data_IF_218948050310
#
_entry.id   IF_218948050310
#
_cell.length_a   1.000
_cell.length_b   1.000
_cell.length_c   1.000
_cell.angle_alpha   90.00
_cell.angle_beta   90.00
_cell.angle_gamma   90.00
#
_symmetry.space_group_name_H-M   'P 1'
#
loop_
_entity.id
_entity.type
_entity.pdbx_description
1 polymer ?
#
# COMPACT_ATOMS: atom_id res chain seq x y z
N UNK A 1 0.49 1.88 -21.08
CA UNK A 1 0.36 3.19 -20.59
C UNK A 1 -0.92 3.99 -20.10
N UNK A 2 -1.00 4.11 -19.24
CA UNK A 2 -2.18 4.73 -18.12
C UNK A 2 -1.97 6.01 -17.61
N UNK A 3 -3.08 6.70 -16.64
CA UNK A 3 -2.86 7.75 -16.46
C UNK A 3 -3.80 7.14 -15.55
N UNK A 4 -3.51 8.00 -13.49
CA UNK A 4 -4.56 8.04 -12.90
C UNK A 4 -4.99 9.20 -12.01
N UNK A 5 -5.90 9.60 -11.99
CA UNK A 5 -6.31 10.20 -11.18
C UNK A 5 -7.47 10.70 -9.68
N UNK A 6 -7.03 11.22 -8.71
CA UNK A 6 -7.98 10.80 -7.52
C UNK A 6 -8.93 12.40 -7.96
N UNK A 7 -9.93 12.74 -7.48
CA UNK A 7 -10.63 13.49 -7.36
C UNK A 7 -11.68 13.25 -5.92
N UNK A 8 -12.07 14.46 -5.40
CA UNK A 8 -13.15 14.40 -4.52
C UNK A 8 -14.56 13.36 -4.18
N UNK A 9 -14.33 12.94 -5.45
CA UNK A 9 -15.49 11.77 -5.69
C UNK A 9 -15.64 10.39 -6.43
N UNK A 10 -14.44 10.22 -7.14
CA UNK A 10 -14.05 9.27 -8.25
C UNK A 10 -12.68 9.11 -8.05
N UNK A 11 -11.95 8.06 -8.28
CA UNK A 11 -10.62 7.07 -8.91
C UNK A 11 -11.09 7.04 -10.43
N UNK A 12 -10.36 7.74 -10.60
CA UNK A 12 -10.17 8.01 -12.64
C UNK A 12 -9.33 6.74 -12.98
N UNK A 13 -8.96 5.97 -13.71
CA UNK A 13 -8.01 5.50 -14.87
C UNK A 13 -8.10 5.49 -15.92
N UNK A 14 -7.48 6.08 -17.27
CA UNK A 14 -7.65 6.73 -17.94
C UNK A 14 -8.65 7.93 -18.43
N UNK A 15 -8.85 8.32 -17.61
CA UNK A 15 -10.23 9.49 -17.77
C UNK A 15 -11.92 9.00 -17.33
N UNK A 16 -11.44 7.39 -16.95
CA UNK A 16 -13.04 6.74 -16.78
C UNK A 16 -12.75 6.81 -15.02
N UNK A 17 -14.20 6.28 -14.20
CA UNK A 17 -14.32 6.09 -13.15
C UNK A 17 -14.04 4.97 -13.17
N UNK A 18 -13.11 4.38 -12.28
CA UNK A 18 -12.65 3.02 -11.93
C UNK A 18 -13.22 2.54 -10.46
N UNK A 19 -14.12 1.80 -10.09
CA UNK A 19 -14.57 1.09 -9.06
C UNK A 19 -13.45 0.10 -8.74
N UNK A 20 -12.63 0.02 -7.29
CA UNK A 20 -11.82 -0.58 -6.98
C UNK A 20 -12.77 -2.07 -6.17
N UNK A 21 -13.06 -3.26 -7.18
CA UNK A 21 -13.28 -4.71 -6.03
C UNK A 21 -11.90 -5.36 -6.10
N UNK A 22 -11.90 -5.72 -4.18
CA UNK A 22 -10.93 -6.33 -4.41
C UNK A 22 -10.97 -6.36 -2.42
N UNK A 23 -9.53 -7.24 -2.49
CA UNK A 23 -9.11 -7.54 -1.31
C UNK A 23 -7.93 -7.34 -1.09
N UNK A 24 -7.32 -7.06 0.83
CA UNK A 24 -6.13 -7.10 1.15
C UNK A 24 -5.82 -9.06 0.77
N UNK A 25 -4.86 -8.88 0.08
CA UNK A 25 -4.22 -10.45 -0.65
C UNK A 25 -3.13 -10.83 0.92
N UNK A 26 -2.45 -11.82 0.61
CA UNK A 26 -1.06 -12.46 0.94
C UNK A 26 -0.65 -12.75 -0.02
N UNK A 27 0.70 -12.87 -0.10
CA UNK A 27 1.59 -13.70 -0.84
C UNK A 27 2.30 -15.12 -0.37
N UNK A 28 1.57 -15.31 0.58
CA UNK A 28 1.80 -16.60 1.28
C UNK A 28 1.08 -18.11 1.29
N UNK A 29 1.68 -19.08 0.91
CA UNK A 29 1.43 -20.79 1.12
C UNK A 29 0.81 -21.23 2.30
N UNK A 30 0.52 -22.50 2.53
CA UNK A 30 0.41 -23.40 3.42
C UNK A 30 1.83 -24.15 3.40
N UNK A 31 1.94 -23.98 2.45
CA UNK A 31 2.73 -25.40 2.30
C UNK A 31 4.83 -24.63 1.44
N UNK A 32 4.61 -23.62 0.92
CA UNK A 32 5.83 -22.87 0.98
C UNK A 32 6.00 -21.33 1.61
N UNK A 33 5.35 -20.88 2.49
CA UNK A 33 5.20 -20.00 3.38
C UNK A 33 5.25 -18.95 2.20
N UNK A 34 5.73 -17.46 2.33
CA UNK A 34 6.36 -16.73 1.77
C UNK A 34 7.14 -16.87 0.12
N UNK A 35 7.26 -18.06 0.07
CA UNK A 35 8.32 -18.41 -1.25
C UNK A 35 7.38 -18.72 -2.47
N UNK A 36 8.08 -18.25 -3.32
CA UNK A 36 7.37 -18.06 -4.67
C UNK A 36 6.95 -19.65 -4.99
N UNK A 37 5.40 -19.12 -5.46
CA UNK A 37 4.70 -20.74 -5.82
C UNK A 37 4.00 -19.62 -7.10
N UNK A 38 4.33 -19.96 -8.19
CA UNK A 38 3.82 -19.86 -9.78
C UNK A 38 2.24 -20.49 -9.89
N UNK A 39 2.28 -21.14 -9.68
CA UNK A 39 1.21 -22.31 -9.51
C UNK A 39 -0.12 -21.65 -8.66
N UNK A 40 0.08 -21.37 -7.62
CA UNK A 40 -0.62 -21.11 -6.43
C UNK A 40 -1.17 -19.60 -6.81
N UNK A 41 -0.36 -18.62 -7.27
CA UNK A 41 -0.41 -17.49 -7.76
C UNK A 41 -1.57 -17.36 -9.32
N UNK A 42 -1.39 -18.14 -10.24
CA UNK A 42 -2.31 -18.85 -10.90
C UNK A 42 -3.03 -18.81 -10.72
N UNK A 43 -3.94 -19.97 -9.32
CA UNK A 43 -5.06 -20.05 -8.88
C UNK A 43 -5.47 -19.48 -8.22
N UNK A 44 -5.11 -18.38 -7.34
CA UNK A 44 -5.60 -17.20 -6.91
C UNK A 44 -6.03 -15.97 -8.09
N UNK A 45 -5.28 -15.71 -8.77
CA UNK A 45 -5.83 -14.97 -10.18
C UNK A 45 -7.21 -15.34 -10.34
N UNK A 46 -7.22 -16.42 -10.49
CA UNK A 46 -8.56 -17.73 -11.14
C UNK A 46 -9.19 -17.39 -10.21
N UNK A 47 -9.26 -17.37 -8.64
CA UNK A 47 -9.93 -17.31 -7.55
C UNK A 47 -10.56 -16.11 -7.80
N UNK A 48 -9.63 -14.40 -7.45
CA UNK A 48 -10.21 -13.54 -7.51
C UNK A 48 -11.04 -12.82 -9.10
N UNK A 49 -10.77 -13.60 -10.23
CA UNK A 49 -12.07 -13.26 -10.98
C UNK A 49 -13.05 -13.73 -11.11
N UNK A 50 -12.98 -15.08 -10.70
CA UNK A 50 -14.40 -15.86 -10.15
C UNK A 50 -15.13 -15.17 -9.46
N UNK A 51 -14.63 -14.58 -8.24
CA UNK A 51 -15.14 -13.32 -7.05
C UNK A 51 -15.61 -12.45 -7.83
N UNK A 52 -15.19 -12.05 -9.38
CA UNK A 52 -15.45 -10.63 -9.75
C UNK A 52 -14.84 -9.38 -9.23
N UNK A 53 -13.42 -9.96 -8.42
CA UNK A 53 -12.44 -8.76 -8.35
C UNK A 53 -11.45 -8.51 -9.50
N UNK A 54 -11.33 -7.03 -9.39
CA UNK A 54 -10.60 -6.39 -10.55
C UNK A 54 -9.14 -5.75 -9.81
N UNK A 55 -9.01 -6.01 -8.61
CA UNK A 55 -7.94 -5.43 -7.72
C UNK A 55 -8.13 -5.70 -6.72
N UNK A 56 -6.62 -5.88 -6.34
CA UNK A 56 -5.56 -5.87 -4.61
C UNK A 56 -4.94 -5.29 -4.15
N UNK A 57 -4.65 -4.79 -2.56
CA UNK A 57 -3.40 -4.40 -2.07
C UNK A 57 -2.67 -5.61 -1.54
N UNK A 58 -1.29 -4.93 -1.68
CA UNK A 58 -0.16 -6.18 -1.48
C UNK A 58 -0.17 -6.38 0.03
N UNK A 59 -0.86 -7.11 0.45
CA UNK A 59 -0.79 -6.76 1.91
C UNK A 59 0.24 -7.47 2.49
N UNK A 60 1.39 -6.96 3.34
CA UNK A 60 1.98 -5.49 3.86
C UNK A 60 2.91 -5.60 3.41
N UNK A 61 2.95 -5.46 2.30
CA UNK A 61 4.59 -5.56 1.81
C UNK A 61 4.71 -5.52 0.10
N UNK A 62 5.64 -5.30 -0.47
CA UNK A 62 5.47 -5.62 -1.69
C UNK A 62 5.88 -7.54 -2.41
N UNK A 63 5.09 -7.79 -3.43
CA UNK A 63 5.09 -9.11 -3.52
C UNK A 63 6.23 -9.19 -4.69
N UNK A 64 5.65 -10.42 -5.07
CA UNK A 64 7.51 -10.92 -5.74
C UNK A 64 6.70 -10.00 -7.52
N UNK A 65 8.05 -9.93 -7.98
CA UNK A 65 7.62 -9.15 -9.28
C UNK A 65 6.74 -9.95 -10.81
N UNK A 66 7.07 -11.59 -10.29
CA UNK A 66 6.13 -12.12 -11.45
C UNK A 66 4.88 -12.26 -11.09
N UNK A 67 4.38 -11.62 -9.32
CA UNK A 67 2.99 -11.51 -9.52
C UNK A 67 3.02 -10.21 -10.14
N UNK A 68 3.71 -9.36 -10.01
CA UNK A 68 3.46 -7.83 -10.69
C UNK A 68 3.17 -8.30 -11.99
N UNK A 69 3.76 -8.89 -12.97
CA UNK A 69 4.07 -8.91 -14.25
C UNK A 69 2.96 -9.83 -14.42
N UNK A 70 1.98 -10.69 -13.88
CA UNK A 70 1.01 -11.55 -13.72
C UNK A 70 -0.40 -10.98 -13.54
N UNK A 71 -0.22 -9.48 -12.62
CA UNK A 71 -1.56 -8.97 -12.64
C UNK A 71 -1.61 -7.76 -13.99
N UNK A 72 -0.37 -7.54 -14.13
CA UNK A 72 -0.63 -6.99 -15.61
C UNK A 72 -0.72 -7.10 -16.74
N UNK A 73 -0.68 -8.61 -16.99
CA UNK A 73 -1.05 -9.39 -18.32
C UNK A 73 -2.38 -9.46 -17.75
N UNK A 74 -2.96 -9.76 -16.72
CA UNK A 74 -4.55 -10.22 -16.38
C UNK A 74 -5.35 -9.31 -16.26
N UNK A 75 -5.16 -8.21 -16.33
CA UNK A 75 -5.88 -6.73 -16.25
C UNK A 75 -6.10 -6.32 -14.59
N UNK A 76 -5.39 -7.15 -13.86
CA UNK A 76 -6.03 -6.42 -12.48
C UNK A 76 -5.10 -4.93 -11.76
N UNK A 77 -5.93 -4.26 -11.27
CA UNK A 77 -4.82 -2.88 -10.51
C UNK A 77 -4.26 -3.40 -8.92
N UNK A 78 -3.33 -3.19 -8.52
CA UNK A 78 -2.34 -3.30 -7.45
C UNK A 78 -2.65 -1.69 -6.70
N UNK A 79 -2.53 -1.71 -5.35
CA UNK A 79 -2.35 -0.58 -4.58
C UNK A 79 -1.21 -1.44 -3.86
N UNK A 80 0.21 -0.66 -4.42
CA UNK A 80 1.22 -1.53 -3.79
C UNK A 80 2.14 -0.83 -2.66
N UNK A 81 1.95 -1.71 -1.22
CA UNK A 81 2.12 -1.36 -0.04
C UNK A 81 3.25 -1.41 0.37
N UNK A 82 4.42 -0.64 1.44
CA UNK A 82 5.46 -0.77 2.23
C UNK A 82 5.51 -1.67 3.28
N UNK A 83 6.16 -2.42 3.41
CA UNK A 83 6.49 -2.97 4.73
C UNK A 83 6.49 -2.17 5.90
N UNK A 84 5.45 -1.25 6.20
CA UNK A 84 5.18 -0.82 7.56
C UNK A 84 4.11 -1.19 8.28
N UNK A 85 4.32 -2.22 8.71
CA UNK A 85 3.42 -3.15 9.20
C UNK A 85 3.70 -3.40 11.11
N UNK A 86 2.71 -3.44 11.81
CA UNK A 86 3.03 -3.19 13.48
C UNK A 86 3.73 -2.08 13.91
N UNK A 87 3.69 -1.10 13.27
CA UNK A 87 3.26 0.27 14.01
C UNK A 87 2.58 1.02 14.57
N UNK A 88 1.79 -0.16 15.52
CA UNK A 88 -0.04 0.14 16.50
C UNK A 88 0.10 -0.91 17.29
N UNK A 89 0.52 -1.10 19.00
CA UNK A 89 0.48 -1.80 19.28
C UNK A 89 -0.94 -1.35 20.47
N UNK A 90 -1.91 -2.22 20.33
CA UNK A 90 -3.15 -1.60 20.90
C UNK A 90 -3.22 -2.29 22.65
N UNK A 91 -2.19 -2.62 23.39
CA UNK A 91 -2.02 -2.85 24.95
C UNK A 91 -0.55 -1.34 25.02
N UNK A 92 0.47 -1.15 24.04
CA UNK A 92 1.43 -0.04 24.13
C UNK A 92 0.99 1.20 24.24
N UNK A 93 1.60 2.50 25.04
CA UNK A 93 1.12 3.98 25.00
C UNK A 93 1.76 4.36 24.02
N UNK A 94 3.12 3.99 23.38
CA UNK A 94 3.41 5.01 22.60
C UNK A 94 4.38 4.25 21.76
N UNK A 95 4.29 4.33 20.11
CA UNK A 95 5.34 3.33 19.33
C UNK A 95 6.04 4.58 18.51
N UNK A 96 5.51 5.24 18.00
CA UNK A 96 6.25 6.97 18.08
C UNK A 96 7.27 7.86 19.07
N UNK A 97 8.33 7.16 20.52
CA UNK A 97 8.97 7.94 21.07
C UNK A 97 10.06 7.82 20.90
N UNK A 98 10.22 7.46 19.97
CA UNK A 98 12.06 6.97 19.36
C UNK A 98 12.56 5.73 19.49
N UNK A 99 11.54 4.98 20.82
CA UNK A 99 12.37 3.80 21.28
C UNK A 99 12.08 2.69 20.53
N UNK A 100 11.01 2.34 19.26
CA UNK A 100 10.44 1.75 18.74
C UNK A 100 10.68 2.15 17.29
N UNK A 101 10.04 2.80 17.00
CA UNK A 101 10.10 3.78 15.88
C UNK A 101 11.09 5.00 16.24
N UNK A 102 12.14 5.00 15.23
CA UNK A 102 13.27 5.97 15.89
C UNK A 102 13.54 6.36 14.35
N UNK A 103 14.68 7.25 14.05
CA UNK A 103 15.71 7.23 13.01
C UNK A 103 15.65 6.93 12.29
N UNK A 104 16.60 5.28 12.88
CA UNK A 104 16.91 3.82 11.79
C UNK A 104 15.58 3.71 10.99
N UNK A 105 14.66 3.37 11.89
CA UNK A 105 13.22 3.00 11.41
C UNK A 105 12.63 3.65 10.55
N UNK A 106 12.88 4.97 10.48
CA UNK A 106 13.14 6.10 9.15
C UNK A 106 13.60 5.98 7.81
N UNK A 107 15.11 6.56 8.18
CA UNK A 107 15.84 5.95 6.94
C UNK A 107 15.75 4.42 6.23
N UNK A 108 15.68 3.16 7.27
CA UNK A 108 15.01 1.71 6.57
C UNK A 108 13.61 2.21 5.51
N UNK A 109 12.55 3.00 6.05
CA UNK A 109 11.39 3.21 5.50
C UNK A 109 11.56 3.52 4.40
N UNK A 110 12.49 4.95 4.00
CA UNK A 110 12.62 5.73 3.06
C UNK A 110 13.20 5.08 1.93
N UNK A 111 14.31 4.18 2.15
CA UNK A 111 15.40 3.29 1.88
C UNK A 111 14.04 2.52 0.73
N UNK A 112 13.38 1.93 1.51
CA UNK A 112 12.44 0.54 0.99
C UNK A 112 11.34 1.37 0.05
N UNK A 113 11.42 2.51 -0.02
CA UNK A 113 10.20 3.11 -0.65
C UNK A 113 10.94 3.56 -1.78
N UNK A 114 12.29 3.89 -1.93
CA UNK A 114 13.08 4.25 -3.29
C UNK A 114 12.95 2.71 -4.09
N UNK A 115 13.30 1.90 -3.27
CA UNK A 115 13.50 0.29 -3.91
C UNK A 115 12.34 -0.14 -4.41
N UNK A 116 11.20 -0.16 -3.87
CA UNK A 116 9.90 -0.49 -3.99
C UNK A 116 9.36 0.18 -5.32
N UNK A 117 9.66 1.73 -5.43
CA UNK A 117 9.15 2.18 -6.40
C UNK A 117 10.60 2.05 -8.06
N UNK A 118 11.48 2.09 -7.45
CA UNK A 118 12.75 1.54 -8.49
C UNK A 118 12.07 0.20 -9.55
N UNK A 119 11.83 -0.56 -8.32
CA UNK A 119 11.04 -1.90 -8.81
C UNK A 119 9.89 -1.64 -9.63
N UNK A 120 8.86 -1.26 -8.97
CA UNK A 120 7.67 -1.45 -9.73
C UNK A 120 7.13 -0.13 -10.46
N UNK A 121 7.64 0.92 -10.60
CA UNK A 121 7.15 2.07 -11.11
C UNK A 121 6.62 1.81 -12.80
N UNK A 122 7.17 0.95 -13.14
CA UNK A 122 6.92 0.52 -14.94
C UNK A 122 5.85 -0.77 -15.04
N UNK A 123 5.65 -1.08 -13.67
CA UNK A 123 4.21 -2.24 -13.84
C UNK A 123 2.53 -1.04 -13.92
N UNK A 124 2.33 -1.41 -15.38
CA UNK A 124 0.99 -0.54 -15.20
C UNK A 124 0.02 -1.16 -14.22
N UNK A 125 -0.31 -1.91 -13.70
CA UNK A 125 -1.14 -2.70 -12.81
C UNK A 125 -1.15 -1.64 -11.45
N UNK A 126 0.21 -1.18 -11.17
CA UNK A 126 0.37 -0.29 -9.92
C UNK A 126 -0.39 0.85 -10.12
N UNK A 127 -1.74 1.04 -9.24
CA UNK A 127 -2.60 2.59 -9.66
C UNK A 127 -2.17 3.14 -8.40
N UNK A 128 -2.05 3.06 -7.39
CA UNK A 128 -1.21 3.80 -5.88
C UNK A 128 -0.42 3.05 -4.82
N UNK A 129 0.30 3.96 -4.29
CA UNK A 129 1.11 3.56 -3.30
C UNK A 129 0.92 3.79 -2.04
N UNK A 130 0.47 2.96 -1.10
CA UNK A 130 0.55 2.35 0.22
C UNK A 130 1.51 2.69 1.11
N UNK A 131 1.36 3.42 2.04
CA UNK A 131 2.53 3.73 2.90
C UNK A 131 2.44 3.28 4.03
N UNK A 132 1.83 2.84 4.48
CA UNK A 132 1.65 1.65 6.13
C UNK A 132 0.55 0.44 6.15
N UNK A 133 0.41 0.13 6.72
CA UNK A 133 -0.58 -0.36 7.61
C UNK A 133 -1.08 -0.44 9.06
N UNK A 134 -1.79 0.18 9.03
CA UNK A 134 -2.86 0.32 10.68
C UNK A 134 -1.75 0.87 11.74
N UNK A 135 -0.98 1.81 11.30
CA UNK A 135 0.20 2.34 12.19
C UNK A 135 -0.61 3.53 12.83
N UNK A 136 -0.17 3.62 14.76
CA UNK A 136 -1.01 4.73 15.49
C UNK A 136 -0.54 6.15 14.66
N UNK A 137 -1.62 6.83 13.81
CA UNK A 137 -1.76 8.24 13.47
C UNK A 137 -2.18 9.34 14.50
N UNK A 138 -2.72 8.52 15.50
CA UNK A 138 -3.04 9.69 16.71
C UNK A 138 -1.80 10.42 17.27
N UNK A 139 -0.42 9.49 17.60
CA UNK A 139 0.71 9.84 18.09
C UNK A 139 0.67 11.17 17.42
N UNK A 140 2.02 12.38 18.16
CA UNK A 140 2.19 13.37 18.07
C UNK A 140 3.59 12.83 17.02
N UNK A 141 4.50 12.16 17.57
CA UNK A 141 5.74 11.40 16.75
C UNK A 141 5.12 10.60 15.64
N UNK A 142 4.10 10.37 15.07
CA UNK A 142 3.38 9.88 14.00
C UNK A 142 3.37 11.01 12.83
N UNK A 143 3.17 12.12 12.98
CA UNK A 143 3.15 13.16 12.25
C UNK A 143 4.54 13.37 11.26
N UNK A 144 5.67 13.84 12.11
CA UNK A 144 6.84 14.41 11.20
C UNK A 144 7.13 13.08 10.95
N UNK A 145 7.09 12.20 10.65
CA UNK A 145 7.48 10.59 10.60
C UNK A 145 6.94 10.18 9.21
N UNK A 146 5.60 10.28 9.24
CA UNK A 146 4.62 10.16 8.01
C UNK A 146 4.56 11.10 7.20
N UNK A 147 4.73 12.61 7.48
CA UNK A 147 4.76 14.06 6.69
C UNK A 147 6.32 13.12 5.40
N UNK A 148 7.29 12.90 6.12
CA UNK A 148 8.78 12.90 5.35
C UNK A 148 8.48 11.78 4.78
N UNK A 149 7.80 10.45 4.85
CA UNK A 149 7.47 8.94 4.14
C UNK A 149 6.61 9.57 3.13
N UNK A 150 5.60 9.94 2.91
CA UNK A 150 4.80 10.96 2.20
C UNK A 150 5.18 11.83 1.08
N UNK A 151 6.01 12.81 1.69
CA UNK A 151 6.61 13.46 0.65
C UNK A 151 7.81 13.10 -0.22
N UNK A 152 8.13 12.02 0.83
CA UNK A 152 9.71 10.91 -0.15
C UNK A 152 8.86 10.44 -1.20
N UNK A 153 7.55 9.90 -0.84
CA UNK A 153 6.73 8.89 -2.44
C UNK A 153 6.47 10.14 -3.37
N UNK A 154 5.99 11.14 -2.94
CA UNK A 154 5.85 12.27 -3.85
C UNK A 154 6.94 12.49 -4.75
N UNK A 155 7.97 13.01 -4.05
CA UNK A 155 9.22 13.25 -4.57
C UNK A 155 9.73 12.69 -6.16
N UNK A 156 9.10 10.80 -5.72
CA UNK A 156 9.76 9.71 -6.65
C UNK A 156 8.26 9.78 -7.38
N UNK A 157 7.05 10.01 -7.30
CA UNK A 157 6.43 9.20 -8.54
C UNK A 157 5.26 10.60 -7.86
N UNK A 158 4.95 11.72 -8.75
CA UNK A 158 4.55 12.23 -8.75
C UNK A 158 2.64 12.12 -9.49
N UNK A 159 2.75 10.83 -10.46
CA UNK A 159 1.73 10.76 -10.93
C UNK A 159 0.50 9.65 -10.57
N UNK A 160 0.71 8.77 -9.47
CA UNK A 160 -0.31 7.76 -8.82
C UNK A 160 -0.12 8.52 -7.24
N UNK A 161 -1.61 8.75 -7.19
CA UNK A 161 -1.97 8.53 -5.43
C UNK A 161 -1.03 8.20 -4.38
N UNK A 162 -1.24 8.59 -3.42
CA UNK A 162 -0.45 8.19 -2.32
C UNK A 162 -1.76 7.95 -0.86
N UNK A 163 -1.49 6.56 -0.45
CA UNK A 163 -2.53 6.29 0.59
C UNK A 163 -1.59 5.85 1.92
N UNK A 164 -2.28 5.05 2.54
CA UNK A 164 -2.12 4.52 3.79
C UNK A 164 -3.14 3.81 4.57
N UNK A 165 -3.27 2.81 5.28
CA UNK A 165 -4.55 1.87 5.97
C UNK A 165 -4.97 2.45 7.28
N UNK A 166 -5.40 2.88 7.66
CA UNK A 166 -5.71 3.44 9.24
C UNK A 166 -6.62 2.32 9.84
N UNK A 167 -6.24 2.45 11.11
CA UNK A 167 -6.91 1.63 12.30
C UNK A 167 -8.27 3.02 13.09
N UNK A 168 -7.80 4.03 13.22
CA UNK A 168 -8.46 4.91 13.97
C UNK A 168 -9.42 5.76 13.21
N UNK A 169 -10.53 6.10 13.36
CA UNK A 169 -11.69 7.29 12.80
C UNK A 169 -10.89 8.79 12.72
N UNK A 170 -11.17 8.67 11.83
CA UNK A 170 -10.67 10.60 10.68
C UNK A 170 -10.49 11.20 12.04
N UNK A 171 -10.88 11.40 12.98
CA UNK A 171 -11.16 12.44 14.41
C UNK A 171 -9.84 12.32 14.89
N UNK A 172 -8.95 11.06 14.94
CA UNK A 172 -8.26 10.93 15.53
C UNK A 172 -7.09 10.80 15.35
N UNK A 173 -6.81 10.61 13.82
CA UNK A 173 -5.82 10.70 13.36
C UNK A 173 -5.24 12.20 12.61
N UNK A 174 -4.25 11.52 12.35
CA UNK A 174 -3.33 13.04 12.52
C UNK A 174 -2.49 13.37 10.86
N UNK A 175 -2.65 12.49 10.07
CA UNK A 175 -1.86 12.20 9.33
C UNK A 175 -2.39 11.88 7.80
N UNK A 176 -4.08 12.05 7.92
CA UNK A 176 -4.73 11.37 6.35
C UNK A 176 -4.40 12.82 5.70
N UNK A 177 -4.82 14.02 6.49
CA UNK A 177 -4.75 15.39 5.47
C UNK A 177 -3.24 15.31 4.71
N UNK A 178 -2.69 14.56 4.59
CA UNK A 178 -1.31 14.54 3.52
C UNK A 178 -1.99 13.33 2.56
N UNK A 179 -2.95 12.52 2.58
CA UNK A 179 -3.02 11.64 2.07
C UNK A 179 -4.03 11.98 0.57
N UNK A 180 -3.93 11.48 -0.48
CA UNK A 180 -4.89 11.43 -1.87
C UNK A 180 -6.08 10.32 -1.53
N UNK A 181 -5.90 9.45 -0.66
CA UNK A 181 -6.82 8.49 -0.54
C UNK A 181 -6.63 8.27 0.77
N UNK A 182 -7.99 7.40 1.70
CA UNK A 182 -8.11 6.81 2.68
C UNK A 182 -8.35 5.72 3.10
N UNK A 183 -7.44 4.35 3.35
CA UNK A 183 -8.31 3.42 3.37
C UNK A 183 -8.58 3.50 4.83
N UNK A 184 -9.71 2.96 4.88
CA UNK A 184 -9.92 2.46 6.54
C UNK A 184 -10.28 0.94 6.26
N UNK A 185 -10.27 0.72 7.49
CA UNK A 185 -10.16 -0.86 8.05
C UNK A 185 -11.04 -0.43 9.19
N UNK A 186 -11.90 -1.64 9.46
CA UNK A 186 -13.43 -2.06 10.21
C UNK A 186 -14.44 -0.78 10.46
#
# INVERSE_FOLDING_TARGET
IRSVKVTEKEFLINGKPFYLKGFGKHEDSEIHGRGMDLALNVKDFNLLKWMGANSFRTSHYPYSEELMMMADREGFVIIDEAPAVGMCFWQEKKVFDGTRVNEKTLEHHLDTLKDMYARDKNHPCVVMWSMANEADTSEDGAVPYFKKVIDTMRSLDNTRPVTMVHTMWPSADKVSQWLDVICLHW
#
